data_IF_894947871683
#
_entry.id   IF_894947871683
#
_cell.length_a   1.000
_cell.length_b   1.000
_cell.length_c   1.000
_cell.angle_alpha   90.00
_cell.angle_beta   90.00
_cell.angle_gamma   90.00
#
_symmetry.space_group_name_H-M   'P 1'
#
loop_
_entity.id
_entity.type
_entity.pdbx_description
1 polymer ?
#
# COMPACT_ATOMS: atom_id res chain seq x y z
N UNK A 1 -9.69 25.15 -2.25
CA UNK A 1 -9.13 24.93 -2.42
C UNK A 1 -8.14 23.86 -1.51
N UNK A 2 -7.38 24.51 -0.44
CA UNK A 2 -6.38 24.40 0.36
C UNK A 2 -6.87 22.66 0.70
N UNK A 3 -8.37 22.97 1.72
CA UNK A 3 -8.65 21.89 2.24
C UNK A 3 -8.74 20.46 1.53
N UNK A 4 -9.44 20.70 0.38
CA UNK A 4 -9.43 19.50 -0.92
C UNK A 4 -8.13 18.46 -0.56
N UNK A 5 -6.76 19.66 -0.96
CA UNK A 5 -5.88 19.46 -1.33
C UNK A 5 -5.10 18.41 -0.12
N UNK A 6 -4.99 19.02 0.82
CA UNK A 6 -5.41 18.74 2.42
C UNK A 6 -5.93 16.92 2.71
N UNK A 7 -7.19 16.80 2.49
CA UNK A 7 -7.72 15.55 2.03
C UNK A 7 -7.19 14.37 1.73
N UNK A 8 -7.10 15.08 0.47
CA UNK A 8 -6.45 13.84 -1.08
C UNK A 8 -4.95 13.94 -0.33
N UNK A 9 -4.49 14.52 0.18
CA UNK A 9 -2.90 13.71 0.78
C UNK A 9 -3.05 13.12 1.84
N UNK A 10 -4.18 13.34 2.97
CA UNK A 10 -4.04 12.43 4.07
C UNK A 10 -4.75 11.07 3.31
N UNK A 11 -5.62 10.91 2.64
CA UNK A 11 -5.86 9.83 2.29
C UNK A 11 -4.64 8.63 1.54
N UNK A 12 -3.79 9.92 0.66
CA UNK A 12 -2.89 9.01 0.21
C UNK A 12 -1.95 8.38 1.26
N UNK A 13 -1.78 8.91 2.23
CA UNK A 13 -0.66 9.06 3.14
C UNK A 13 -0.92 7.42 4.11
N UNK A 14 -2.58 7.70 4.38
CA UNK A 14 -3.21 6.03 4.79
C UNK A 14 -3.01 5.08 3.72
N UNK A 15 -3.73 5.06 2.65
CA UNK A 15 -3.40 4.11 2.11
C UNK A 15 -2.27 3.77 1.98
N UNK A 16 -0.90 4.79 1.85
CA UNK A 16 0.37 4.13 2.06
C UNK A 16 0.79 3.38 3.21
N UNK A 17 0.44 4.22 4.31
CA UNK A 17 0.68 3.38 5.68
C UNK A 17 -0.01 2.15 5.51
N UNK A 18 -1.17 1.97 5.55
CA UNK A 18 -1.99 0.30 5.80
C UNK A 18 -1.14 -0.31 4.81
N UNK A 19 -0.72 -0.31 3.33
CA UNK A 19 -0.10 -0.84 2.71
C UNK A 19 1.00 -1.22 2.81
N UNK A 20 2.16 -0.38 3.72
CA UNK A 20 3.28 -0.78 4.89
C UNK A 20 3.20 -1.34 5.95
N UNK A 21 1.75 -1.30 6.36
CA UNK A 21 1.67 -2.50 7.82
C UNK A 21 1.35 -3.69 7.24
N UNK A 22 0.52 -4.03 6.08
CA UNK A 22 0.33 -5.54 5.61
C UNK A 22 1.53 -6.05 4.95
N UNK A 23 2.73 -5.49 4.55
CA UNK A 23 4.20 -5.84 4.54
C UNK A 23 4.79 -6.53 6.23
N UNK A 24 4.70 -5.10 6.71
CA UNK A 24 4.61 -5.27 8.54
C UNK A 24 4.53 -6.90 8.92
N UNK A 25 2.67 -7.10 8.69
CA UNK A 25 2.40 -8.22 9.46
C UNK A 25 3.16 -9.55 8.23
N UNK A 26 3.12 -9.64 7.39
CA UNK A 26 3.89 -10.92 6.27
C UNK A 26 5.39 -10.92 7.19
N UNK A 27 5.73 -9.88 7.16
CA UNK A 27 7.54 -10.33 7.27
C UNK A 27 7.60 -10.97 8.85
N UNK A 28 6.60 -10.57 10.12
CA UNK A 28 6.39 -10.62 11.06
C UNK A 28 5.57 -12.38 11.51
N UNK A 29 5.17 -12.61 10.34
CA UNK A 29 4.66 -14.24 10.50
C UNK A 29 5.71 -14.72 10.27
N UNK A 30 6.69 -14.35 8.72
CA UNK A 30 7.73 -15.01 8.81
C UNK A 30 8.40 -15.54 9.81
N UNK A 31 8.95 -14.59 10.42
CA UNK A 31 10.17 -14.51 12.05
C UNK A 31 9.52 -15.06 12.78
N UNK A 32 7.93 -15.25 13.02
CA UNK A 32 7.42 -15.85 14.04
C UNK A 32 7.47 -17.35 13.65
N UNK A 33 6.90 -18.05 12.34
CA UNK A 33 6.64 -19.14 11.56
C UNK A 33 8.04 -20.27 12.08
N UNK A 34 9.31 -19.42 11.96
CA UNK A 34 10.27 -20.38 12.16
C UNK A 34 10.85 -20.50 13.28
N UNK A 35 10.29 -19.89 14.41
CA UNK A 35 10.68 -20.31 16.37
C UNK A 35 9.45 -21.06 16.19
N UNK A 36 8.82 -22.16 15.63
CA UNK A 36 7.29 -23.02 15.84
C UNK A 36 8.16 -24.48 15.29
N UNK A 37 8.19 -25.42 15.55
CA UNK A 37 8.75 -26.82 14.84
C UNK A 37 7.50 -26.98 13.90
N UNK A 38 7.94 -27.74 12.93
CA UNK A 38 7.29 -27.98 11.52
C UNK A 38 6.54 -28.44 11.18
N UNK A 39 6.26 -29.14 12.77
CA UNK A 39 4.26 -29.99 12.76
C UNK A 39 3.49 -28.90 13.79
N UNK A 40 3.92 -27.79 14.00
CA UNK A 40 3.13 -27.53 15.15
C UNK A 40 2.04 -26.40 14.44
N UNK A 41 0.75 -26.43 15.08
CA UNK A 41 -0.28 -26.12 14.79
C UNK A 41 -0.53 -24.19 14.27
N UNK A 42 0.37 -23.95 15.49
CA UNK A 42 0.40 -22.58 15.15
C UNK A 42 1.43 -22.37 13.80
N UNK A 43 2.19 -23.24 13.88
CA UNK A 43 2.88 -22.74 12.27
C UNK A 43 2.52 -22.44 10.66
N UNK A 44 1.60 -23.91 11.02
CA UNK A 44 0.80 -23.78 9.87
C UNK A 44 -0.44 -22.62 9.68
N UNK A 45 -1.01 -22.22 11.11
CA UNK A 45 -1.61 -20.79 11.23
C UNK A 45 -1.11 -19.41 10.32
N UNK A 46 0.28 -19.94 10.80
CA UNK A 46 0.98 -18.54 10.68
C UNK A 46 1.39 -18.21 8.95
N UNK A 47 1.63 -19.64 8.04
CA UNK A 47 1.47 -20.09 6.55
C UNK A 47 0.43 -19.83 6.13
N UNK A 48 -0.82 -20.08 6.69
CA UNK A 48 -1.64 -19.77 6.38
C UNK A 48 -2.03 -18.32 5.80
N UNK A 49 -1.83 -17.85 7.18
CA UNK A 49 -1.78 -16.03 6.85
C UNK A 49 -0.91 -14.99 6.38
N UNK A 50 0.39 -15.68 5.84
CA UNK A 50 1.05 -15.48 4.76
C UNK A 50 0.48 -15.35 3.60
N UNK A 51 -0.37 -16.50 3.02
CA UNK A 51 -0.68 -16.83 2.14
C UNK A 51 -1.76 -16.04 1.66
N UNK A 52 -2.86 -15.82 2.84
CA UNK A 52 -3.92 -14.84 2.80
C UNK A 52 -3.27 -13.38 2.17
N UNK A 53 -2.28 -13.03 3.18
CA UNK A 53 -1.82 -11.70 3.14
C UNK A 53 -1.16 -11.08 1.87
N UNK A 54 -0.69 -12.46 1.40
CA UNK A 54 0.53 -12.09 0.34
C UNK A 54 -0.62 -11.76 -1.08
N UNK A 55 -1.10 -13.48 -1.42
CA UNK A 55 -2.55 -13.09 -2.44
C UNK A 55 -3.58 -12.19 -2.50
N UNK A 56 -3.84 -11.34 -0.73
CA UNK A 56 -4.75 -10.65 -0.52
C UNK A 56 -4.30 -9.06 -0.49
N UNK A 57 -2.84 -8.92 -0.77
CA UNK A 57 -2.08 -8.03 -0.37
C UNK A 57 -3.22 -6.74 -0.85
N UNK A 58 -3.39 -5.66 0.59
CA UNK A 58 -4.30 -4.57 0.24
C UNK A 58 -3.69 -3.54 -1.30
N UNK A 59 -4.41 -3.42 -1.91
CA UNK A 59 -4.25 -2.32 -3.12
C UNK A 59 -5.53 -0.88 -2.61
N UNK A 60 -5.27 -0.47 -2.76
CA UNK A 60 -6.30 0.66 -2.86
C UNK A 60 -6.27 1.46 -4.34
N UNK A 61 -7.60 1.50 -5.01
CA UNK A 61 -7.54 1.81 -6.55
C UNK A 61 -8.13 2.92 -6.50
N UNK A 62 -8.42 4.45 -7.32
CA UNK A 62 -9.37 4.84 -7.92
C UNK A 62 -9.95 4.74 -8.82
N UNK A 63 -11.46 4.23 -8.60
CA UNK A 63 -12.18 3.57 -9.53
C UNK A 63 -11.68 2.27 -10.37
N UNK A 64 -10.90 2.07 -9.77
CA UNK A 64 -9.92 0.27 -10.97
C UNK A 64 -9.30 0.92 -11.80
N UNK A 65 -8.73 2.30 -11.99
CA UNK A 65 -7.69 3.12 -13.11
C UNK A 65 -6.53 3.12 -12.50
N UNK A 66 -6.59 3.77 -11.28
CA UNK A 66 -5.22 4.21 -11.09
C UNK A 66 -4.85 3.45 -9.48
N UNK A 67 -3.77 3.00 -9.06
CA UNK A 67 -3.64 3.02 -7.95
C UNK A 67 -3.27 4.05 -7.32
N UNK A 68 -3.68 4.31 -5.75
CA UNK A 68 -3.51 5.39 -5.16
C UNK A 68 -2.12 4.60 -4.04
N UNK A 69 -0.91 5.71 -5.02
CA UNK A 69 0.07 6.26 -4.48
C UNK A 69 1.04 7.11 -4.65
N UNK A 70 1.90 7.60 -3.60
CA UNK A 70 2.28 9.34 -3.84
C UNK A 70 3.04 9.45 -5.70
N UNK A 71 3.54 8.25 -6.00
CA UNK A 71 3.89 8.38 -7.13
C UNK A 71 2.57 9.00 -8.49
N UNK A 72 1.87 8.10 -8.42
CA UNK A 72 0.09 8.87 -9.08
C UNK A 72 0.04 10.38 -8.67
N UNK A 73 0.22 10.90 -7.53
CA UNK A 73 -0.05 12.30 -7.35
C UNK A 73 0.97 13.19 -7.42
N UNK A 74 2.09 12.86 -7.37
CA UNK A 74 3.33 13.57 -8.11
C UNK A 74 3.72 13.98 -9.15
N UNK A 75 2.99 12.49 -10.46
CA UNK A 75 3.88 12.79 -11.75
C UNK A 75 2.73 13.66 -12.31
N UNK A 76 1.12 13.87 -11.39
CA UNK A 76 0.15 14.66 -12.44
C UNK A 76 0.32 16.00 -11.81
N UNK A 77 1.51 16.13 -10.76
CA UNK A 77 2.06 17.42 -10.41
C UNK A 77 2.75 18.01 -12.25
N UNK A 78 3.42 17.08 -12.17
CA UNK A 78 4.43 17.14 -13.22
C UNK A 78 3.81 17.45 -14.91
N UNK A 79 2.88 16.92 -14.94
CA UNK A 79 1.84 16.86 -16.24
C UNK A 79 1.27 18.21 -16.52
N UNK A 80 1.06 18.56 -15.16
CA UNK A 80 0.01 19.91 -14.96
C UNK A 80 1.36 20.99 -15.30
N UNK A 81 2.56 21.14 -15.11
CA UNK A 81 3.42 21.84 -14.87
C UNK A 81 4.00 22.36 -16.33
N UNK A 82 4.00 20.86 -16.89
CA UNK A 82 4.22 21.02 -18.40
C UNK A 82 3.61 21.16 -19.83
N UNK A 83 2.34 21.28 -19.04
CA UNK A 83 1.11 22.14 -20.00
C UNK A 83 1.00 23.65 -19.99
N UNK A 84 1.47 24.03 -18.47
CA UNK A 84 1.85 25.74 -18.42
C UNK A 84 2.85 26.16 -19.23
N UNK A 85 3.96 25.42 -19.21
CA UNK A 85 5.46 26.35 -19.83
C UNK A 85 5.31 25.14 -21.44
N UNK A 86 4.09 25.31 -21.82
CA UNK A 86 4.44 25.18 -23.35
C UNK A 86 2.86 26.02 -23.99
N UNK A 87 2.60 26.70 -23.21
CA UNK A 87 1.73 28.10 -23.81
C UNK A 87 2.42 29.49 -23.18
N UNK A 88 3.52 29.66 -23.02
CA UNK A 88 4.49 30.85 -23.10
C UNK A 88 5.67 30.91 -24.56
#
# INVERSE_FOLDING_TARGET
MLTVTTYVVYVIVNCEMTIAEGRTVLMTCYILEDKFPIKSPVRQELLELIDQVHYHAPVFTAFDLFELNRRTFLEHDVRSRDLLNHNV
#
